data_IF_035900742145
#
_entry.id   IF_035900742145
#
_cell.length_a   1.000
_cell.length_b   1.000
_cell.length_c   1.000
_cell.angle_alpha   90.00
_cell.angle_beta   90.00
_cell.angle_gamma   90.00
#
_symmetry.space_group_name_H-M   'P 1'
#
loop_
_entity.id
_entity.type
_entity.pdbx_description
1 polymer ?
#
# COMPACT_ATOMS: atom_id res chain seq x y z
N UNK A 1 -5.35 -2.67 32.27
CA UNK A 1 -6.17 -1.44 32.30
C UNK A 1 -5.74 0.07 32.09
N UNK A 2 -4.31 0.11 31.59
CA UNK A 2 -3.59 1.48 31.11
C UNK A 2 -2.69 1.38 29.70
N UNK A 3 -3.04 0.43 28.93
CA UNK A 3 -1.70 -0.01 28.22
C UNK A 3 -1.48 0.21 26.92
N UNK A 4 -2.28 2.03 26.80
CA UNK A 4 -2.09 2.71 25.97
C UNK A 4 -0.78 3.69 26.88
N UNK A 5 -0.81 4.29 27.91
CA UNK A 5 -0.46 5.03 28.66
C UNK A 5 1.41 4.19 29.12
N UNK A 6 1.23 3.17 29.29
CA UNK A 6 2.34 2.07 29.22
C UNK A 6 3.28 2.25 28.20
N UNK A 7 2.44 2.39 26.55
CA UNK A 7 3.32 2.02 25.47
C UNK A 7 3.79 3.85 25.37
N UNK A 8 2.87 4.68 25.20
CA UNK A 8 3.32 6.28 25.35
C UNK A 8 4.64 6.18 26.46
N UNK A 9 4.55 6.02 27.59
CA UNK A 9 6.00 6.18 28.34
C UNK A 9 7.02 5.33 27.77
N UNK A 10 7.08 3.88 27.35
CA UNK A 10 7.96 3.63 26.87
C UNK A 10 8.56 4.40 25.47
N UNK A 11 7.42 4.76 24.86
CA UNK A 11 7.94 5.34 23.61
C UNK A 11 8.74 6.88 24.59
N UNK A 12 8.52 7.59 24.93
CA UNK A 12 8.86 8.74 25.77
C UNK A 12 9.97 8.92 26.30
N UNK A 13 10.05 7.49 27.02
CA UNK A 13 11.83 7.16 27.45
C UNK A 13 12.61 7.21 26.30
N UNK A 14 11.80 6.34 25.50
CA UNK A 14 12.79 6.09 24.56
C UNK A 14 13.42 7.29 23.71
N UNK A 15 12.63 8.33 23.60
CA UNK A 15 12.89 9.13 22.49
C UNK A 15 13.88 10.07 23.68
N UNK A 16 13.76 10.21 24.97
CA UNK A 16 14.80 10.96 25.70
C UNK A 16 15.85 10.38 25.41
N UNK A 17 16.28 9.27 25.60
CA UNK A 17 17.47 8.34 25.09
C UNK A 17 17.72 8.75 23.63
N UNK A 18 17.49 8.88 23.21
CA UNK A 18 18.02 8.72 21.29
C UNK A 18 18.33 10.40 21.53
N UNK A 19 17.60 11.14 21.89
CA UNK A 19 17.73 12.80 21.97
C UNK A 19 18.70 13.52 22.67
N UNK A 20 19.10 12.76 24.19
CA UNK A 20 19.91 13.07 24.96
C UNK A 20 21.40 12.18 24.91
N UNK A 21 22.20 12.66 25.61
CA UNK A 21 24.16 11.78 25.54
C UNK A 21 23.77 11.29 26.64
N UNK A 22 22.78 9.91 26.64
CA UNK A 22 22.88 8.94 28.04
C UNK A 22 23.94 8.34 28.27
N UNK A 23 24.34 8.00 29.27
CA UNK A 23 25.15 6.61 29.37
C UNK A 23 25.29 5.37 28.74
N UNK A 24 25.86 4.71 27.77
CA UNK A 24 25.73 3.36 27.35
C UNK A 24 24.91 2.49 28.14
N UNK A 25 25.23 2.25 29.47
CA UNK A 25 24.78 1.38 30.18
C UNK A 25 23.19 1.37 30.24
N UNK A 26 22.60 2.72 30.35
CA UNK A 26 21.53 3.25 30.27
C UNK A 26 20.82 2.80 28.93
N UNK A 27 21.30 2.41 27.81
CA UNK A 27 20.81 2.26 26.73
C UNK A 27 20.27 1.17 27.06
N UNK A 28 21.78 0.38 26.87
CA UNK A 28 21.36 -1.20 27.08
C UNK A 28 20.32 -1.40 28.11
N UNK A 29 20.44 -1.37 29.41
CA UNK A 29 19.35 -1.60 30.30
C UNK A 29 17.73 -1.48 29.57
N UNK A 30 17.73 -0.17 28.65
CA UNK A 30 16.65 0.16 28.27
C UNK A 30 15.98 -0.79 27.07
N UNK A 31 17.23 -1.03 26.42
CA UNK A 31 16.86 -2.04 24.88
C UNK A 31 16.49 -3.31 25.71
N UNK A 32 17.34 -3.91 26.73
CA UNK A 32 16.84 -4.83 26.91
C UNK A 32 15.79 -5.23 27.99
N UNK A 33 15.37 -4.25 28.30
CA UNK A 33 13.40 -4.04 28.80
C UNK A 33 12.99 -3.96 27.52
N UNK A 34 13.18 -3.75 26.78
CA UNK A 34 12.18 -3.37 25.56
C UNK A 34 12.11 -4.64 25.07
N UNK A 35 13.37 -5.26 24.72
CA UNK A 35 13.11 -6.72 23.94
C UNK A 35 12.54 -7.77 24.92
N UNK A 36 12.54 -7.51 25.97
CA UNK A 36 11.96 -8.55 26.93
C UNK A 36 10.52 -8.13 27.57
N UNK A 37 10.07 -7.32 26.83
CA UNK A 37 8.74 -6.68 27.05
C UNK A 37 7.87 -6.72 25.67
N UNK A 38 8.46 -6.77 24.66
CA UNK A 38 8.44 -6.84 23.17
C UNK A 38 6.98 -8.31 22.59
N UNK A 39 7.29 -9.58 23.64
CA UNK A 39 5.84 -10.36 23.14
C UNK A 39 4.48 -9.89 23.73
N UNK A 40 4.74 -9.57 24.92
CA UNK A 40 3.49 -8.99 25.84
C UNK A 40 2.95 -7.51 25.21
N UNK A 41 3.94 -6.77 24.32
CA UNK A 41 3.53 -5.56 23.69
C UNK A 41 2.63 -5.97 22.24
N UNK A 42 3.17 -7.00 21.45
CA UNK A 42 2.33 -7.43 20.53
C UNK A 42 1.69 -9.00 21.08
N UNK A 43 0.97 -9.19 22.29
CA UNK A 43 -0.39 -9.76 22.31
C UNK A 43 -1.66 -8.78 22.85
N UNK A 44 -1.35 -7.57 22.74
CA UNK A 44 -2.70 -6.29 22.68
C UNK A 44 -3.30 -6.09 21.08
N UNK A 45 -4.24 -5.98 21.41
CA UNK A 45 -5.32 -5.51 20.08
C UNK A 45 -4.41 -4.55 19.70
N UNK A 46 -4.45 -4.91 18.09
CA UNK A 46 -3.96 -3.27 17.23
C UNK A 46 -4.55 -2.60 17.64
N UNK A 47 -3.75 -1.04 17.76
CA UNK A 47 -4.28 0.13 18.14
C UNK A 47 -3.59 1.00 17.25
N UNK A 48 -3.39 2.17 17.01
CA UNK A 48 -2.90 3.34 16.31
C UNK A 48 -1.73 3.56 17.00
N UNK A 49 -1.90 3.69 18.61
CA UNK A 49 -0.60 3.91 19.60
C UNK A 49 0.66 3.10 19.49
N UNK A 50 -0.07 1.60 19.07
CA UNK A 50 0.85 0.43 18.98
C UNK A 50 2.35 1.09 17.75
N UNK A 51 1.41 1.79 16.52
CA UNK A 51 2.11 2.08 15.68
C UNK A 51 2.81 3.25 15.72
N UNK A 52 2.75 4.49 16.38
CA UNK A 52 2.91 5.58 16.89
C UNK A 52 3.99 5.83 17.48
N UNK A 53 4.16 4.86 18.76
CA UNK A 53 5.16 4.26 19.66
C UNK A 53 6.64 3.54 19.32
N UNK A 54 6.20 2.67 18.34
CA UNK A 54 6.68 2.09 17.83
C UNK A 54 7.59 2.72 16.49
N UNK A 55 7.04 3.62 16.05
CA UNK A 55 7.57 4.54 15.22
C UNK A 55 8.64 5.44 15.77
N UNK A 56 8.03 5.89 17.16
CA UNK A 56 9.55 6.44 18.05
C UNK A 56 10.59 5.82 18.61
N UNK A 57 10.43 4.64 19.09
CA UNK A 57 10.83 3.67 19.43
C UNK A 57 12.00 2.76 18.43
N UNK A 58 11.99 2.84 16.75
CA UNK A 58 12.83 2.40 16.08
C UNK A 58 14.17 2.98 15.99
N UNK A 59 14.16 4.25 15.59
CA UNK A 59 15.36 4.70 15.75
C UNK A 59 16.35 4.83 16.80
N UNK A 60 15.78 4.37 17.98
CA UNK A 60 16.21 4.66 19.16
C UNK A 60 17.45 2.97 18.90
N UNK A 61 16.38 1.80 18.81
CA UNK A 61 17.20 0.55 18.99
C UNK A 61 17.36 0.17 17.02
N UNK A 62 18.53 0.42 16.47
CA UNK A 62 18.52 -0.46 15.17
C UNK A 62 18.23 -2.14 15.28
N UNK A 63 19.01 -2.27 15.71
CA UNK A 63 19.33 -4.13 15.97
C UNK A 63 17.97 -4.36 16.65
N UNK A 64 16.56 -3.99 16.82
CA UNK A 64 15.75 -4.28 17.45
C UNK A 64 14.24 -4.18 16.15
N UNK A 65 14.63 -2.97 15.13
CA UNK A 65 13.82 -2.67 13.94
C UNK A 65 13.76 -4.05 13.16
N UNK A 66 14.12 -5.43 13.12
CA UNK A 66 13.66 -6.64 12.22
C UNK A 66 12.66 -7.16 12.88
N UNK A 67 12.75 -7.19 14.20
CA UNK A 67 12.08 -7.90 15.13
C UNK A 67 10.15 -7.10 15.14
N UNK A 68 10.54 -6.03 15.46
CA UNK A 68 9.45 -4.39 15.38
C UNK A 68 8.67 -4.66 14.07
N UNK A 69 9.06 -5.07 12.77
CA UNK A 69 8.75 -5.05 12.02
C UNK A 69 8.02 -6.40 11.79
N UNK A 70 8.79 -7.49 11.87
CA UNK A 70 8.44 -9.27 11.64
C UNK A 70 6.89 -9.02 12.87
N UNK A 71 6.97 -8.51 14.03
CA UNK A 71 5.81 -9.11 15.01
C UNK A 71 4.89 -7.85 14.80
N UNK A 72 5.17 -6.70 13.98
CA UNK A 72 3.98 -5.82 13.52
C UNK A 72 3.17 -6.81 12.80
N UNK A 73 3.91 -7.02 11.47
CA UNK A 73 3.90 -7.34 10.04
C UNK A 73 2.51 -8.81 10.69
N UNK A 74 3.11 -9.45 11.07
CA UNK A 74 2.35 -10.73 12.18
C UNK A 74 1.39 -10.19 12.49
N UNK A 75 0.91 -9.72 13.29
CA UNK A 75 0.04 -8.75 13.88
C UNK A 75 -1.17 -8.44 12.87
N UNK A 76 -0.69 -7.47 11.82
CA UNK A 76 -1.53 -7.06 10.62
C UNK A 76 -1.80 -8.19 10.18
N UNK A 77 -1.11 -9.29 9.62
CA UNK A 77 -1.27 -10.37 8.83
C UNK A 77 -2.24 -11.35 9.30
N UNK A 78 -2.28 -11.18 10.56
CA UNK A 78 -3.24 -11.96 11.47
C UNK A 78 -4.72 -11.27 11.48
N UNK A 79 -4.73 -9.60 11.58
CA UNK A 79 -6.03 -9.11 11.96
C UNK A 79 -6.89 -9.27 10.45
N UNK A 80 -5.88 -9.07 9.18
CA UNK A 80 -6.64 -8.95 8.18
C UNK A 80 -6.84 -10.85 7.22
N UNK A 81 -5.75 -11.77 7.50
CA UNK A 81 -5.96 -13.06 7.08
C UNK A 81 -6.49 -14.21 7.86
N UNK A 82 -6.48 -14.03 9.34
CA UNK A 82 -6.32 -15.07 9.97
C UNK A 82 -4.86 -15.90 10.15
N UNK A 83 -3.78 -15.36 9.43
CA UNK A 83 -2.68 -16.00 9.31
C UNK A 83 -1.35 -15.50 9.48
N UNK A 84 -0.43 -15.73 10.30
CA UNK A 84 0.99 -15.13 10.11
C UNK A 84 1.21 -14.78 9.12
N UNK A 85 2.33 -13.87 9.01
CA UNK A 85 3.16 -13.41 7.58
C UNK A 85 4.11 -14.12 6.79
N UNK A 86 3.83 -15.02 6.00
CA UNK A 86 4.55 -15.60 4.69
C UNK A 86 4.08 -17.43 4.65
N UNK A 87 2.62 -17.49 5.55
CA UNK A 87 2.16 -18.43 4.93
C UNK A 87 1.58 -18.30 4.13
N UNK A 88 1.97 -19.18 3.05
CA UNK A 88 2.36 -19.75 1.43
C UNK A 88 0.64 -18.80 1.10
N UNK A 89 0.31 -18.79 -0.47
CA UNK A 89 -0.39 -18.38 -0.77
C UNK A 89 -2.15 -19.24 -0.71
N UNK A 90 -1.74 -20.34 -0.13
CA UNK A 90 -3.07 -21.20 0.15
C UNK A 90 -3.74 -20.65 1.18
N UNK A 91 -3.58 -20.12 2.18
CA UNK A 91 -4.29 -19.70 3.54
C UNK A 91 -4.63 -18.36 3.40
N UNK A 92 -4.19 -17.42 2.34
CA UNK A 92 -4.82 -15.77 2.66
C UNK A 92 -6.37 -16.29 1.97
N UNK A 93 -6.46 -17.10 1.25
CA UNK A 93 -8.09 -17.16 0.09
C UNK A 93 -9.37 -17.45 1.15
N UNK A 94 -8.97 -17.63 2.56
CA UNK A 94 -10.06 -17.99 3.09
C UNK A 94 -10.30 -17.06 4.95
N UNK A 95 -9.92 -15.98 5.33
CA UNK A 95 -10.27 -15.80 6.32
C UNK A 95 -11.52 -14.76 6.48
N UNK A 96 -11.41 -13.24 6.05
CA UNK A 96 -12.19 -12.63 5.68
C UNK A 96 -13.76 -12.94 5.24
N UNK A 97 -13.37 -13.75 4.26
CA UNK A 97 -14.80 -13.73 3.24
C UNK A 97 -15.84 -14.88 3.78
N UNK A 98 -15.26 -15.64 4.60
CA UNK A 98 -15.84 -17.05 5.12
C UNK A 98 -17.60 -17.18 5.74
N UNK A 99 -18.07 -16.05 5.79
CA UNK A 99 -19.21 -15.32 6.76
C UNK A 99 -20.44 -15.07 5.67
N UNK A 100 -20.16 -15.15 4.24
CA UNK A 100 -21.35 -14.79 3.43
C UNK A 100 -21.67 -15.85 2.24
N UNK A 101 -20.72 -17.28 2.36
CA UNK A 101 -21.53 -18.10 1.52
C UNK A 101 -22.80 -19.03 2.39
N UNK A 102 -23.69 -18.25 1.67
CA UNK A 102 -24.91 -18.58 2.05
C UNK A 102 -25.53 -20.11 1.70
N UNK A 103 -25.72 -21.16 2.55
CA UNK A 103 -26.06 -22.26 3.16
C UNK A 103 -26.62 -22.58 1.81
N UNK A 104 -26.15 -23.40 1.06
CA UNK A 104 -27.08 -24.46 -0.16
C UNK A 104 -26.01 -25.98 0.06
N UNK A 105 -26.63 -26.77 -0.01
CA UNK A 105 -26.62 -27.96 -0.20
C UNK A 105 -25.37 -29.19 1.03
N UNK A 106 -25.73 -29.02 1.96
CA UNK A 106 -25.56 -30.13 3.04
C UNK A 106 -26.15 -30.93 4.22
N UNK A 107 -26.84 -31.79 4.10
CA UNK A 107 -27.76 -32.40 4.70
C UNK A 107 -27.25 -33.00 7.07
N UNK A 108 -28.47 -33.13 7.75
CA UNK A 108 -28.43 -32.43 9.05
C UNK A 108 -27.83 -33.77 9.23
N UNK A 109 -26.99 -33.49 10.42
CA UNK A 109 -26.25 -34.17 11.23
C UNK A 109 -27.16 -34.42 12.56
N UNK A 110 -27.86 -35.50 12.94
CA UNK A 110 -28.21 -36.49 13.85
C UNK A 110 -27.51 -36.40 14.91
N UNK A 111 -28.21 -35.71 16.11
CA UNK A 111 -27.65 -36.04 17.60
C UNK A 111 -25.99 -36.05 18.02
N UNK A 112 -26.32 -34.76 18.94
CA UNK A 112 -25.37 -34.62 20.21
C UNK A 112 -26.21 -34.18 21.25
N UNK A 113 -25.96 -34.37 22.51
CA UNK A 113 -26.43 -33.82 23.87
C UNK A 113 -25.88 -32.06 24.03
N UNK A 114 -26.56 -31.08 24.26
CA UNK A 114 -26.18 -30.12 24.50
C UNK A 114 -25.25 -30.13 26.08
N UNK A 115 -24.36 -29.83 25.75
CA UNK A 115 -23.98 -29.52 26.45
C UNK A 115 -23.44 -27.94 26.85
N UNK A 116 -23.61 -26.96 27.61
CA UNK A 116 -23.73 -25.76 27.75
C UNK A 116 -22.16 -25.33 26.94
N UNK A 117 -22.26 -24.67 25.62
CA UNK A 117 -21.08 -23.95 25.17
C UNK A 117 -21.47 -22.53 25.86
N UNK A 118 -20.22 -22.19 26.51
CA UNK A 118 -20.21 -20.56 26.84
C UNK A 118 -20.50 -19.77 25.70
N UNK A 119 -21.09 -18.93 25.77
CA UNK A 119 -21.28 -17.81 24.67
C UNK A 119 -20.27 -16.82 24.47
N UNK A 120 -19.36 -17.83 22.88
CA UNK A 120 -18.71 -17.06 22.28
C UNK A 120 -18.26 -15.72 22.09
N UNK A 121 -18.26 -14.72 22.43
CA UNK A 121 -18.07 -13.49 22.13
C UNK A 121 -18.15 -13.34 20.55
N UNK A 122 -19.72 -12.92 19.69
CA UNK A 122 -19.76 -12.89 18.42
C UNK A 122 -19.71 -11.57 18.36
N UNK A 123 -18.07 -11.06 18.03
CA UNK A 123 -17.56 -10.11 17.26
C UNK A 123 -18.59 -9.83 16.02
N UNK A 124 -19.09 -8.54 16.45
CA UNK A 124 -20.19 -7.37 15.45
C UNK A 124 -19.71 -7.15 14.16
N UNK A 125 -20.32 -7.63 13.05
CA UNK A 125 -19.82 -7.25 11.58
C UNK A 125 -18.66 -5.97 11.69
N UNK A 126 -19.88 -5.16 12.47
CA UNK A 126 -19.21 -3.44 12.53
C UNK A 126 -18.00 -3.73 13.10
N UNK A 127 -17.42 -4.31 14.24
CA UNK A 127 -16.18 -4.33 15.09
C UNK A 127 -15.17 -5.40 13.89
N UNK A 128 -15.28 -6.16 13.55
CA UNK A 128 -14.58 -7.13 12.36
C UNK A 128 -13.84 -5.82 11.17
N UNK A 129 -14.98 -4.94 10.89
CA UNK A 129 -14.47 -4.03 9.79
C UNK A 129 -13.80 -2.94 10.38
N UNK A 130 -14.10 -2.04 11.41
CA UNK A 130 -12.86 -1.89 12.13
C UNK A 130 -11.72 -1.98 12.42
N UNK A 131 -11.16 -3.49 12.68
CA UNK A 131 -10.20 -3.90 13.32
C UNK A 131 -9.30 -4.36 11.80
N UNK A 132 -10.01 -4.32 10.86
CA UNK A 132 -9.79 -3.94 9.43
C UNK A 132 -8.83 -3.21 8.77
N UNK A 133 -9.83 -1.73 8.41
CA UNK A 133 -9.71 -0.63 8.49
C UNK A 133 -8.29 -0.26 9.40
N UNK A 134 -8.09 -0.50 10.34
CA UNK A 134 -7.28 0.02 11.29
C UNK A 134 -5.69 -0.81 11.09
N UNK A 135 -6.40 -1.99 10.95
CA UNK A 135 -4.57 -2.93 9.92
C UNK A 135 -4.57 -2.17 8.87
N UNK A 136 -4.93 -2.14 7.89
CA UNK A 136 -4.85 -1.38 6.55
C UNK A 136 -3.95 -0.63 6.57
N UNK A 137 -4.48 1.09 7.46
CA UNK A 137 -4.47 2.22 8.03
C UNK A 137 -2.68 1.82 8.73
N UNK A 138 -2.76 1.09 9.75
CA UNK A 138 -1.56 0.68 10.13
C UNK A 138 -0.52 0.29 9.50
N UNK A 139 -0.67 -0.89 8.48
CA UNK A 139 0.16 -1.29 7.36
C UNK A 139 0.87 -0.11 6.25
N UNK A 140 0.07 1.24 5.92
CA UNK A 140 0.19 2.18 5.60
C UNK A 140 0.85 3.70 6.16
N UNK A 141 1.10 3.11 7.15
CA UNK A 141 1.73 3.95 8.58
C UNK A 141 3.33 3.82 9.06
N UNK A 142 3.40 2.49 9.25
CA UNK A 142 4.52 2.30 9.75
C UNK A 142 5.13 1.69 8.15
N UNK A 143 6.75 2.03 8.74
CA UNK A 143 7.64 1.58 7.20
C UNK A 143 8.33 0.39 7.26
N UNK A 144 8.40 -0.44 6.73
CA UNK A 144 8.62 -1.77 6.46
C UNK A 144 9.60 -1.92 5.49
N UNK A 145 10.57 -1.08 5.78
CA UNK A 145 12.23 -1.01 4.64
C UNK A 145 13.18 -2.54 4.61
N UNK A 146 13.11 -2.99 5.40
CA UNK A 146 13.49 -4.33 6.18
C UNK A 146 12.75 -5.88 5.33
N UNK A 147 11.39 -5.46 4.95
CA UNK A 147 10.71 -6.94 4.67
C UNK A 147 10.06 -6.52 3.18
N UNK A 148 10.61 -7.53 2.12
CA UNK A 148 9.61 -7.31 0.75
C UNK A 148 8.50 -7.42 1.21
N UNK A 149 7.23 -5.98 0.70
CA UNK A 149 5.35 -6.86 0.96
C UNK A 149 4.89 -6.71 -0.52
N UNK A 150 5.73 -6.88 -1.55
CA UNK A 150 4.64 -6.44 -2.83
C UNK A 150 4.17 -8.17 -2.74
N UNK A 151 4.30 -9.32 -2.70
CA UNK A 151 3.43 -10.66 -3.20
C UNK A 151 3.00 -10.15 -1.94
N UNK A 152 2.47 -10.18 -0.67
CA UNK A 152 1.83 -10.52 0.25
C UNK A 152 0.27 -8.92 -0.02
N UNK A 153 0.91 -7.44 -0.18
CA UNK A 153 0.14 -6.79 -1.00
C UNK A 153 -0.55 -7.33 -2.02
N UNK A 154 0.50 -7.94 -3.31
CA UNK A 154 -0.75 -8.61 -4.41
C UNK A 154 -1.86 -9.94 -3.67
N UNK A 155 -1.35 -10.63 -2.95
CA UNK A 155 -2.09 -12.28 -2.45
C UNK A 155 -3.18 -11.90 -1.49
N UNK A 156 -2.93 -10.54 -0.47
CA UNK A 156 -3.66 -10.54 0.74
C UNK A 156 -4.39 -9.47 0.56
N UNK A 157 -4.11 -7.78 0.04
CA UNK A 157 -3.97 -6.87 0.25
C UNK A 157 -5.36 -6.36 -1.22
N UNK A 158 -5.05 -6.93 -1.92
CA UNK A 158 -5.65 -6.53 -3.48
C UNK A 158 -7.24 -7.18 -2.68
N UNK A 159 -7.39 -8.33 -2.67
CA UNK A 159 -8.83 -9.19 -2.60
C UNK A 159 -9.34 -7.91 -1.54
N UNK A 160 -9.24 -6.87 -0.64
CA UNK A 160 -9.69 -6.03 -0.09
C UNK A 160 -10.41 -4.81 -0.96
N UNK A 161 -9.97 -4.57 -2.52
CA UNK A 161 -10.68 -3.87 -3.39
C UNK A 161 -11.86 -4.08 -3.91
N UNK A 162 -12.10 -5.08 -3.75
CA UNK A 162 -13.67 -5.28 -4.14
C UNK A 162 -14.14 -5.51 -3.03
N UNK A 163 -14.22 -5.41 -1.85
CA UNK A 163 -14.91 -5.32 -0.65
C UNK A 163 -16.17 -4.67 -0.56
N UNK A 164 -17.25 -5.17 -0.22
CA UNK A 164 -18.60 -4.65 0.26
C UNK A 164 -18.13 -3.27 0.55
N UNK A 165 -17.76 -3.08 1.75
CA UNK A 165 -17.48 -1.85 2.39
C UNK A 165 -16.72 -0.78 1.82
N UNK A 166 -17.08 0.57 1.44
CA UNK A 166 -16.53 1.47 0.90
C UNK A 166 -15.61 2.21 1.68
N UNK A 167 -15.24 1.52 2.89
CA UNK A 167 -14.65 2.41 3.83
C UNK A 167 -13.22 1.29 3.67
N UNK A 168 -13.36 -0.06 3.66
CA UNK A 168 -12.33 -0.66 3.53
C UNK A 168 -11.54 -0.75 2.00
N UNK A 169 -12.49 -0.33 0.78
CA UNK A 169 -12.10 -0.50 -0.64
C UNK A 169 -10.63 0.96 -0.35
N UNK A 170 -11.35 1.66 -0.18
CA UNK A 170 -10.42 2.95 -0.10
C UNK A 170 -9.60 2.55 0.82
N UNK A 171 -9.47 2.17 1.83
CA UNK A 171 -7.76 2.27 2.87
C UNK A 171 -7.31 1.14 2.00
N UNK A 172 -7.79 -0.13 1.41
CA UNK A 172 -7.01 -0.88 0.86
C UNK A 172 -6.61 -0.77 -0.45
N UNK A 173 -7.06 0.44 -1.04
CA UNK A 173 -6.46 1.09 -2.51
C UNK A 173 -5.71 1.73 -2.17
N UNK A 174 -5.58 2.78 -1.14
CA UNK A 174 -4.21 3.94 -0.54
C UNK A 174 -3.27 2.98 0.24
N UNK A 175 -3.43 1.82 0.75
CA UNK A 175 -2.37 1.06 1.07
C UNK A 175 -1.88 0.06 -0.07
N UNK A 176 -2.71 -0.34 -0.76
CA UNK A 176 -1.61 -0.90 -1.66
C UNK A 176 -0.64 0.02 -3.27
N UNK A 177 -1.56 1.90 -3.35
CA UNK A 177 -0.43 2.65 -3.70
C UNK A 177 0.64 2.72 -3.07
N UNK A 178 0.70 2.66 -1.46
CA UNK A 178 1.88 3.34 -1.16
C UNK A 178 2.54 2.20 -0.87
N UNK A 179 2.42 0.88 -0.49
CA UNK A 179 3.56 0.04 -0.87
C UNK A 179 3.69 -0.96 -1.68
N UNK A 180 3.30 -0.53 -2.61
CA UNK A 180 3.37 -1.67 -4.53
C UNK A 180 4.92 -0.86 -4.53
N UNK A 181 5.51 0.42 -4.11
CA UNK A 181 6.87 0.54 -4.91
C UNK A 181 8.03 1.20 -3.66
N UNK A 182 7.30 0.89 -2.61
CA UNK A 182 8.30 0.96 -0.99
C UNK A 182 9.02 -0.35 -0.83
N UNK A 183 10.02 -0.90 -2.33
CA UNK A 183 10.31 -2.31 -2.05
C UNK A 183 11.98 -1.40 -1.73
N UNK A 184 12.81 -2.31 -0.64
CA UNK A 184 13.76 -1.69 -0.36
C UNK A 184 15.00 -1.71 -1.30
N UNK A 185 15.80 -0.45 -1.07
CA UNK A 185 16.68 0.12 -1.87
C UNK A 185 17.53 -1.15 -2.46
N UNK A 186 18.10 -2.37 -1.87
CA UNK A 186 18.59 -3.40 -2.10
C UNK A 186 18.36 -3.98 -3.08
N UNK A 187 16.94 -3.62 -3.66
CA UNK A 187 15.94 -4.47 -4.38
C UNK A 187 15.71 -3.93 -5.63
N UNK A 188 15.79 -2.01 -5.34
CA UNK A 188 15.36 -1.68 -6.15
C UNK A 188 16.37 -1.55 -7.90
N UNK A 189 16.56 -1.95 -8.54
CA UNK A 189 17.43 -2.02 -10.03
C UNK A 189 17.17 -0.10 -10.33
N UNK A 190 16.03 0.16 -10.89
CA UNK A 190 15.53 1.12 -11.02
C UNK A 190 16.17 2.68 -10.21
N UNK A 191 17.57 2.56 -9.56
CA UNK A 191 18.17 3.63 -9.16
C UNK A 191 19.15 3.42 -10.52
N UNK A 192 18.95 4.58 -11.15
CA UNK A 192 19.57 4.66 -12.33
C UNK A 192 20.41 5.54 -11.76
N UNK A 193 21.98 5.22 -11.35
CA UNK A 193 23.03 5.87 -11.46
C UNK A 193 23.25 6.52 -12.75
N UNK A 194 22.56 8.00 -13.17
CA UNK A 194 22.84 8.45 -14.41
C UNK A 194 25.13 8.43 -14.34
N UNK A 195 25.41 7.64 -15.11
CA UNK A 195 26.88 7.71 -14.89
C UNK A 195 27.52 9.31 -14.77
N UNK A 196 26.79 10.17 -14.79
CA UNK A 196 27.06 11.59 -15.13
C UNK A 196 27.34 12.48 -13.80
N UNK A 197 26.74 11.62 -12.45
CA UNK A 197 27.18 11.64 -11.11
C UNK A 197 27.49 10.49 -10.40
N UNK A 198 28.70 10.21 -10.64
CA UNK A 198 29.65 8.61 -9.68
C UNK A 198 29.74 9.33 -8.64
N UNK A 199 29.28 9.25 -7.83
CA UNK A 199 30.17 9.71 -6.29
C UNK A 199 31.38 8.49 -6.07
N UNK A 200 32.46 8.69 -5.96
CA UNK A 200 33.53 8.01 -5.56
C UNK A 200 33.26 7.46 -4.12
N UNK A 201 32.52 7.95 -3.37
CA UNK A 201 32.75 7.72 -1.77
C UNK A 201 31.84 6.25 -1.34
N UNK A 202 30.88 6.06 -2.05
CA UNK A 202 29.72 4.82 -2.05
C UNK A 202 30.38 3.39 -2.14
N UNK A 203 32.00 3.36 -2.72
CA UNK A 203 32.15 1.65 -3.51
C UNK A 203 32.50 1.04 -1.76
N UNK A 204 31.55 0.67 -0.50
CA UNK A 204 32.06 0.15 0.19
C UNK A 204 30.99 -0.77 0.56
N UNK A 205 29.68 -1.61 -0.19
CA UNK A 205 29.39 -2.73 -0.23
C UNK A 205 29.91 -3.29 -0.55
N UNK A 206 29.40 -5.00 -0.23
CA UNK A 206 30.42 -6.61 -0.87
C UNK A 206 29.37 -6.77 -2.20
N UNK A 207 30.24 -6.41 -3.46
CA UNK A 207 30.52 -6.78 -4.74
C UNK A 207 30.65 -8.74 -4.38
N UNK A 208 29.31 -8.88 -4.68
CA UNK A 208 28.83 -10.39 -5.45
C UNK A 208 30.15 -10.76 -6.29
N UNK A 209 31.31 -11.57 -6.41
CA UNK A 209 31.62 -11.44 -7.50
C UNK A 209 31.56 -12.39 -8.79
N UNK A 210 30.68 -11.45 -9.67
CA UNK A 210 29.82 -12.31 -10.87
C UNK A 210 31.30 -12.55 -12.09
N UNK A 211 31.73 -13.77 -12.50
CA UNK A 211 32.87 -13.74 -13.47
C UNK A 211 32.74 -13.11 -14.91
N UNK A 212 31.53 -12.68 -15.11
CA UNK A 212 31.49 -11.84 -16.47
C UNK A 212 29.69 -10.93 -16.55
N UNK A 213 30.15 -9.90 -17.69
CA UNK A 213 29.75 -9.12 -17.84
C UNK A 213 28.02 -9.19 -18.40
N UNK A 214 27.79 -10.28 -18.71
CA UNK A 214 26.86 -10.87 -19.16
C UNK A 214 25.84 -11.60 -18.27
N UNK A 215 26.46 -12.26 -17.07
CA UNK A 215 26.07 -12.59 -15.47
C UNK A 215 25.41 -11.37 -15.06
N UNK A 216 25.97 -10.47 -14.77
CA UNK A 216 25.31 -9.15 -14.04
C UNK A 216 24.31 -8.77 -14.54
N UNK A 217 24.26 -8.55 -16.33
CA UNK A 217 23.12 -7.70 -17.19
C UNK A 217 22.13 -8.95 -16.95
N UNK A 218 22.48 -10.42 -16.95
CA UNK A 218 21.37 -11.00 -16.69
C UNK A 218 20.53 -11.17 -15.22
N UNK A 219 21.38 -10.96 -13.85
CA UNK A 219 20.89 -11.32 -12.89
C UNK A 219 20.31 -9.41 -12.62
N UNK A 220 20.37 -8.64 -13.05
CA UNK A 220 19.99 -6.94 -12.92
C UNK A 220 18.64 -7.36 -13.74
N UNK A 221 18.27 -8.06 -15.27
CA UNK A 221 17.30 -8.52 -16.07
C UNK A 221 16.32 -9.06 -15.21
N UNK A 222 17.04 -9.96 -14.30
CA UNK A 222 15.89 -11.02 -13.66
C UNK A 222 15.74 -10.67 -12.59
N UNK A 223 16.03 -9.72 -11.80
CA UNK A 223 15.48 -9.23 -10.74
C UNK A 223 14.34 -7.85 -10.90
N UNK A 224 14.68 -7.27 -12.09
CA UNK A 224 14.09 -6.26 -12.28
C UNK A 224 12.58 -6.75 -13.14
N UNK A 225 12.50 -7.35 -13.83
CA UNK A 225 11.44 -8.34 -13.63
C UNK A 225 10.44 -9.02 -12.97
N UNK A 226 11.05 -9.61 -12.14
CA UNK A 226 10.08 -9.86 -11.02
C UNK A 226 9.79 -9.36 -9.95
N UNK A 227 10.40 -7.77 -10.07
CA UNK A 227 9.60 -6.82 -9.08
C UNK A 227 8.70 -6.20 -9.95
N UNK A 228 8.87 -5.72 -11.02
CA UNK A 228 8.13 -5.22 -12.11
C UNK A 228 7.12 -5.87 -12.17
N UNK A 229 7.12 -6.92 -12.38
CA UNK A 229 6.03 -8.19 -12.69
C UNK A 229 5.02 -8.05 -11.51
N UNK A 230 4.94 -7.79 -10.16
CA UNK A 230 4.32 -7.66 -9.40
C UNK A 230 3.66 -6.24 -9.19
N UNK A 231 4.12 -5.72 -9.28
CA UNK A 231 4.12 -4.01 -9.15
C UNK A 231 2.74 -3.98 -10.60
N UNK A 232 2.81 -4.02 -11.85
CA UNK A 232 2.40 -4.72 -12.77
C UNK A 232 0.93 -4.94 -12.79
N UNK A 233 0.55 -6.32 -11.76
CA UNK A 233 -0.11 -7.00 -11.42
C UNK A 233 -1.28 -5.87 -10.66
N UNK A 234 -0.09 -5.30 -9.12
CA UNK A 234 -1.31 -4.79 -8.32
C UNK A 234 -1.95 -3.36 -8.79
N UNK A 235 -1.27 -2.48 -10.12
CA UNK A 235 -1.48 -1.97 -10.70
C UNK A 235 -2.39 -2.26 -11.49
N UNK A 236 -2.74 -3.15 -12.19
CA UNK A 236 -3.85 -3.42 -12.76
C UNK A 236 -4.69 -3.59 -11.96
N UNK A 237 -4.88 -4.10 -10.91
CA UNK A 237 -5.91 -4.59 -10.13
C UNK A 237 -6.31 -3.09 -9.53
N UNK A 238 -5.59 -2.47 -9.31
CA UNK A 238 -5.53 -0.42 -9.18
C UNK A 238 -6.26 0.11 -9.99
N UNK A 239 -5.97 0.07 -11.38
CA UNK A 239 -6.58 0.89 -12.34
C UNK A 239 -7.73 0.64 -12.53
N UNK A 240 -8.19 -0.96 -12.43
CA UNK A 240 -9.53 -1.35 -12.74
C UNK A 240 -10.34 -1.20 -11.74
N UNK A 241 -9.79 -0.90 -10.63
CA UNK A 241 -11.33 -0.83 -9.50
C UNK A 241 -11.11 0.53 -9.59
N UNK A 242 -10.55 1.19 -9.80
CA UNK A 242 -10.11 2.90 -10.66
C UNK A 242 -11.15 3.28 -11.26
N UNK A 243 -11.08 2.40 -12.03
CA UNK A 243 -12.05 3.06 -13.55
C UNK A 243 -13.48 2.33 -13.24
N UNK A 244 -13.75 1.26 -11.70
CA UNK A 244 -14.87 0.55 -11.56
C UNK A 244 -15.67 0.70 -10.45
N UNK A 245 -15.17 1.69 -9.44
CA UNK A 245 -15.26 1.77 -8.06
C UNK A 245 -16.75 2.53 -8.24
N UNK A 246 -18.02 2.10 -8.16
CA UNK A 246 -19.31 3.24 -7.75
C UNK A 246 -19.05 4.55 -6.94
N UNK A 247 -18.22 4.54 -6.27
CA UNK A 247 -18.01 5.07 -5.16
C UNK A 247 -16.99 6.25 -6.01
N UNK A 248 -17.44 7.72 -6.27
CA UNK A 248 -16.30 8.67 -6.85
C UNK A 248 -15.25 9.09 -6.13
N UNK A 249 -15.47 9.15 -5.19
CA UNK A 249 -13.97 9.38 -4.15
C UNK A 249 -13.45 8.52 -3.64
N UNK A 250 -13.73 7.17 -4.07
CA UNK A 250 -12.43 5.75 -3.98
C UNK A 250 -11.80 5.90 -5.09
N UNK A 251 -12.21 6.01 -6.45
CA UNK A 251 -11.88 6.36 -7.74
C UNK A 251 -10.79 7.70 -8.08
N UNK A 252 -11.32 8.46 -7.42
CA UNK A 252 -10.40 9.70 -7.00
C UNK A 252 -9.53 9.52 -6.31
N UNK A 253 -9.29 9.09 -5.09
CA UNK A 253 -8.11 8.50 -3.91
C UNK A 253 -7.47 7.37 -4.94
N UNK A 254 -7.56 6.55 -5.68
CA UNK A 254 -6.95 5.83 -6.31
C UNK A 254 -5.98 6.70 -7.77
N UNK A 255 -6.47 7.47 -8.15
CA UNK A 255 -5.83 7.83 -9.06
C UNK A 255 -4.68 9.41 -8.80
N UNK A 256 -5.40 9.63 -7.31
CA UNK A 256 -4.36 10.75 -6.92
C UNK A 256 -3.46 10.56 -6.10
N UNK A 257 -3.53 9.04 -6.04
CA UNK A 257 -2.23 7.89 -5.37
C UNK A 257 -1.40 7.62 -6.11
N UNK A 258 -1.65 7.70 -7.62
CA UNK A 258 -0.24 7.68 -8.35
C UNK A 258 0.06 8.87 -8.79
N UNK A 259 1.41 8.84 -8.00
CA UNK A 259 2.66 9.42 -7.92
C UNK A 259 3.22 9.32 -9.10
N UNK A 260 4.57 10.26 -9.24
CA UNK A 260 5.59 10.19 -10.10
C UNK A 260 6.15 8.74 -9.66
N UNK A 261 6.51 7.95 -9.11
CA UNK A 261 6.90 6.74 -9.00
C UNK A 261 6.48 5.40 -9.79
N UNK A 262 5.40 5.69 -10.26
CA UNK A 262 4.26 4.52 -11.03
C UNK A 262 4.52 5.23 -12.38
N UNK A 263 5.31 6.18 -13.18
CA UNK A 263 5.30 6.87 -14.52
C UNK A 263 6.00 5.59 -15.27
N UNK A 264 6.99 5.50 -14.79
CA UNK A 264 7.38 3.92 -15.61
C UNK A 264 6.30 2.98 -16.14
N UNK A 265 6.00 2.62 -14.87
CA UNK A 265 5.67 1.32 -15.56
C UNK A 265 3.88 1.26 -15.89
N UNK A 266 3.03 2.85 -15.68
CA UNK A 266 2.39 3.27 -16.45
C UNK A 266 2.67 3.70 -17.79
N UNK A 267 3.70 4.26 -18.36
CA UNK A 267 4.14 4.53 -19.70
C UNK A 267 4.40 3.35 -20.36
N UNK A 268 4.43 2.39 -20.39
CA UNK A 268 5.26 1.25 -21.13
C UNK A 268 4.39 0.13 -20.90
N UNK A 269 3.55 0.35 -20.67
CA UNK A 269 2.63 -0.72 -20.33
C UNK A 269 1.10 -0.60 -21.24
N UNK A 270 0.33 -1.80 -21.31
CA UNK A 270 -1.51 -1.20 -21.55
C UNK A 270 -1.89 -0.90 -20.86
N UNK A 271 -1.54 -0.18 -19.53
CA UNK A 271 -1.76 0.96 -18.49
C UNK A 271 -2.34 1.87 -18.89
N UNK A 272 -1.59 2.62 -20.03
CA UNK A 272 -1.86 3.49 -20.72
C UNK A 272 -4.14 3.28 -21.14
N UNK A 273 -4.07 2.84 -21.52
CA UNK A 273 -5.59 2.80 -21.79
C UNK A 273 -6.37 2.58 -21.05
N UNK A 274 -5.98 2.45 -20.04
CA UNK A 274 -6.86 2.50 -18.36
C UNK A 274 -7.15 4.42 -18.41
N UNK A 275 -5.93 4.92 -18.29
CA UNK A 275 -5.76 5.93 -18.24
C UNK A 275 -6.46 7.13 -19.17
N UNK A 276 -6.48 6.38 -20.80
CA UNK A 276 -7.77 7.50 -21.52
C UNK A 276 -9.18 6.68 -20.93
N UNK A 277 -9.13 6.02 -20.54
CA UNK A 277 -10.56 5.42 -20.46
C UNK A 277 -11.47 6.41 -18.96
N UNK A 278 -10.47 6.83 -17.88
CA UNK A 278 -10.37 7.22 -17.28
C UNK A 278 -10.78 8.79 -17.38
N UNK A 279 -10.07 9.63 -18.32
CA UNK A 279 -10.41 10.73 -18.54
C UNK A 279 -12.04 11.10 -19.18
N UNK A 280 -12.74 10.03 -19.42
CA UNK A 280 -14.01 10.25 -19.38
C UNK A 280 -14.80 9.85 -18.16
N UNK A 281 -14.18 9.79 -17.30
CA UNK A 281 -15.38 9.64 -15.96
C UNK A 281 -16.10 10.80 -15.53
N UNK A 282 -16.93 9.97 -14.69
CA UNK A 282 -18.26 10.90 -14.60
C UNK A 282 -18.36 12.08 -13.89
N UNK A 283 -16.88 11.63 -12.82
CA UNK A 283 -16.84 12.72 -11.94
C UNK A 283 -15.80 13.87 -12.39
N UNK A 284 -15.88 14.73 -12.43
CA UNK A 284 -14.91 15.74 -13.10
C UNK A 284 -13.39 15.83 -11.86
N UNK A 285 -13.36 15.70 -10.90
CA UNK A 285 -12.10 15.66 -9.89
C UNK A 285 -11.47 14.74 -10.62
N UNK A 286 -12.01 13.64 -11.05
CA UNK A 286 -11.39 12.33 -11.94
C UNK A 286 -10.67 12.31 -12.22
N UNK A 287 -11.16 13.29 -13.38
CA UNK A 287 -11.24 13.70 -14.94
C UNK A 287 -9.41 14.36 -14.68
N UNK A 288 -9.89 15.56 -13.74
CA UNK A 288 -8.93 16.36 -13.46
C UNK A 288 -7.35 16.17 -13.31
N UNK A 289 -7.48 15.02 -12.49
CA UNK A 289 -6.07 14.63 -11.66
C UNK A 289 -5.66 13.37 -12.69
N UNK A 290 -6.39 12.62 -13.88
CA UNK A 290 -5.98 11.71 -14.57
C UNK A 290 -5.63 12.18 -16.08
N UNK A 291 -6.40 13.98 -16.13
CA UNK A 291 -5.67 14.39 -17.17
C UNK A 291 -4.17 14.81 -16.81
N UNK A 292 -3.72 15.23 -15.83
CA UNK A 292 -2.54 15.77 -14.75
C UNK A 292 -1.34 14.35 -14.83
N UNK A 293 -2.09 13.45 -14.43
CA UNK A 293 -1.20 11.86 -14.94
C UNK A 293 -0.50 11.90 -16.15
N UNK A 294 -1.56 11.78 -17.31
CA UNK A 294 -1.49 11.65 -18.77
C UNK A 294 -0.23 13.07 -19.35
N UNK A 295 -0.57 14.29 -18.53
CA UNK A 295 0.39 15.59 -19.17
C UNK A 295 2.02 15.01 -18.55
N UNK A 296 2.05 14.59 -17.57
CA UNK A 296 2.99 14.45 -16.39
C UNK A 296 3.86 13.10 -17.63
N UNK A 297 2.82 11.82 -18.07
CA UNK A 297 3.56 10.87 -18.80
C UNK A 297 3.87 11.19 -20.14
N UNK A 298 3.12 12.25 -20.50
CA UNK A 298 3.48 12.68 -22.01
C UNK A 298 4.52 13.21 -22.52
N UNK A 299 5.31 13.52 -21.12
CA UNK A 299 6.83 13.94 -21.68
C UNK A 299 7.77 12.38 -21.40
N UNK A 300 7.42 11.48 -20.92
CA UNK A 300 8.02 10.12 -21.30
C UNK A 300 7.35 9.07 -22.43
N UNK A 301 6.10 9.07 -22.62
CA UNK A 301 5.74 8.53 -23.70
C UNK A 301 4.53 9.78 -25.01
N UNK A 302 4.75 10.74 -25.52
CA UNK A 302 4.58 11.57 -26.68
C UNK A 302 3.45 10.92 -27.50
N UNK A 303 4.04 10.47 -28.00
CA UNK A 303 3.12 9.17 -29.34
C UNK A 303 2.11 8.50 -28.58
N UNK A 304 2.17 7.91 -27.61
CA UNK A 304 1.20 7.58 -26.91
C UNK A 304 0.11 8.03 -26.27
N UNK A 305 0.43 8.91 -25.69
CA UNK A 305 -0.33 10.05 -24.84
C UNK A 305 -1.50 11.37 -25.41
N UNK A 306 -0.36 11.57 -26.87
CA UNK A 306 -0.92 13.08 -27.12
C UNK A 306 -1.86 12.97 -28.29
N UNK A 307 -2.48 12.01 -28.73
CA UNK A 307 -3.43 11.91 -29.71
C UNK A 307 -4.66 11.79 -28.82
N UNK A 308 -4.49 10.99 -27.92
CA UNK A 308 -5.85 11.20 -26.99
C UNK A 308 -5.72 12.11 -26.37
N UNK A 309 -4.98 12.84 -25.32
CA UNK A 309 -5.29 14.21 -25.11
C UNK A 309 -5.39 15.55 -26.03
N UNK A 310 -5.04 15.33 -27.39
CA UNK A 310 -5.40 16.42 -28.45
C UNK A 310 -6.93 15.78 -28.72
N UNK A 311 -7.65 14.60 -28.54
CA UNK A 311 -9.08 14.55 -29.11
C UNK A 311 -10.29 14.88 -27.66
N UNK A 312 -9.30 14.60 -26.45
CA UNK A 312 -10.11 15.30 -24.95
C UNK A 312 -9.95 17.21 -25.27
N UNK A 313 -9.12 17.59 -25.74
CA UNK A 313 -9.36 19.17 -25.89
C UNK A 313 -10.12 19.35 -26.87
N UNK A 314 -10.35 18.81 -27.95
CA UNK A 314 -11.04 19.01 -28.76
C UNK A 314 -12.37 19.13 -28.58
N UNK A 315 -12.83 17.80 -27.57
CA UNK A 315 -14.30 17.36 -26.90
C UNK A 315 -14.43 18.75 -25.92
N UNK A 316 -13.65 18.97 -25.47
CA UNK A 316 -13.81 19.98 -24.10
C UNK A 316 -14.09 21.54 -24.93
N UNK A 317 -13.52 21.19 -26.02
CA UNK A 317 -14.10 22.87 -26.60
C UNK A 317 -15.16 22.77 -27.32
N UNK A 318 -15.78 21.92 -27.65
CA UNK A 318 -16.67 21.30 -28.46
C UNK A 318 -18.19 21.12 -27.06
N UNK A 319 -17.77 20.93 -25.74
CA UNK A 319 -18.44 21.14 -24.79
C UNK A 319 -18.62 22.39 -24.39
N UNK A 320 -17.79 23.14 -24.47
CA UNK A 320 -18.00 24.46 -23.84
C UNK A 320 -18.84 25.31 -25.25
N UNK A 321 -18.24 24.98 -26.56
CA UNK A 321 -19.13 25.74 -28.15
C UNK A 321 -20.39 25.35 -27.57
N UNK A 322 -21.16 24.35 -27.08
CA UNK A 322 -22.65 23.74 -27.28
C UNK A 322 -23.16 24.07 -25.51
N UNK A 323 -22.41 24.37 -24.97
CA UNK A 323 -23.09 24.44 -23.37
C UNK A 323 -23.97 25.36 -23.22
N UNK A 324 -24.94 24.73 -22.24
CA UNK A 324 -26.80 25.42 -22.33
C UNK A 324 -26.13 26.05 -21.03
N UNK A 325 -26.08 25.84 -20.25
CA UNK A 325 -25.82 26.48 -18.93
C UNK A 325 -24.36 26.76 -18.81
N UNK A 326 -23.86 28.13 -17.73
CA UNK A 326 -22.59 28.23 -17.13
C UNK A 326 -21.86 27.43 -16.40
N UNK A 327 -22.41 26.77 -15.57
CA UNK A 327 -21.60 25.71 -14.81
C UNK A 327 -21.14 24.46 -15.93
N UNK A 328 -21.38 24.17 -17.00
CA UNK A 328 -20.58 23.37 -17.96
C UNK A 328 -19.46 23.74 -18.86
N UNK A 329 -20.09 25.38 -19.02
CA UNK A 329 -18.81 26.12 -19.12
C UNK A 329 -17.66 26.04 -18.56
N UNK A 330 -17.83 26.29 -17.01
CA UNK A 330 -17.37 26.26 -16.14
C UNK A 330 -15.87 25.16 -15.47
N UNK A 331 -16.97 23.86 -15.72
CA UNK A 331 -16.51 22.34 -15.82
C UNK A 331 -15.94 22.38 -16.40
N UNK A 332 -15.71 22.49 -18.07
CA UNK A 332 -15.06 22.23 -18.97
C UNK A 332 -13.68 23.05 -19.28
N UNK A 333 -13.64 24.59 -18.46
CA UNK A 333 -12.78 25.55 -19.13
C UNK A 333 -12.11 25.02 -17.34
N UNK A 334 -12.55 24.39 -16.35
CA UNK A 334 -11.10 23.96 -15.36
C UNK A 334 -10.64 22.72 -15.51
N UNK A 335 -11.26 21.77 -16.24
CA UNK A 335 -10.55 20.66 -16.97
C UNK A 335 -9.45 21.15 -17.92
N UNK A 336 -10.06 22.19 -18.95
CA UNK A 336 -9.37 22.47 -19.84
C UNK A 336 -7.78 23.42 -19.50
N UNK A 337 -7.81 23.96 -17.93
CA UNK A 337 -6.89 24.98 -17.63
C UNK A 337 -5.70 23.84 -17.22
N UNK A 338 -6.37 22.43 -16.35
CA UNK A 338 -5.88 21.24 -16.28
C UNK A 338 -4.91 20.56 -17.18
N UNK A 339 -5.07 21.02 -18.67
CA UNK A 339 -4.77 19.90 -19.99
C UNK A 339 -3.39 21.06 -20.35
N UNK A 340 -3.11 22.29 -20.13
CA UNK A 340 -2.90 23.41 -20.73
C UNK A 340 -1.42 23.38 -19.70
N UNK A 341 -1.38 22.87 -18.29
CA UNK A 341 -0.25 23.16 -17.39
C UNK A 341 0.87 21.97 -17.46
#
# INVERSE_FOLDING_TARGET
>A
PHIPESLTCLASICVVVHNQSVPPAVVNAVETTVLNLIDDIFCWPLTIKLAEAMAEISPTFPSLIQSFQKKMLNTISFALCAAPFGSGPAMFASGYHRKRAISSGGGPPMFAPAAHRPATNQVTPSEQQEKVVLALRMLRMYNFDLITLGEFVRDAITNFIDDESPTIRKEAALTCCKLAIDEPPETNPNVFVDSRYRDPDLDQFPLVHFNNNDDYMQYQDRQVQTGDCVLSEILERLLTAGLNDPDPDIRLAIFASLDNRFDHSLCFSDKLSYLMTAVNDEDRRVRGVVISILGRLSVLNCAGVLPSLRWTLLQLLAEMENAIDSRQIETAADTLAALIQ
#
